data_IF_992969827070
#
_entry.id   IF_992969827070
#
_cell.length_a   1.000
_cell.length_b   1.000
_cell.length_c   1.000
_cell.angle_alpha   90.00
_cell.angle_beta   90.00
_cell.angle_gamma   90.00
#
_symmetry.space_group_name_H-M   'P 1'
#
loop_
_entity.id
_entity.type
_entity.pdbx_description
1 polymer ?
#
# COMPACT_ATOMS: atom_id res chain seq x y z
N UNK A 1 -4.69 -4.25 -44.91
CA UNK A 1 -5.18 -2.55 -44.81
C UNK A 1 -6.33 -1.99 -44.95
N UNK A 2 -7.49 -2.49 -45.42
CA UNK A 2 -9.02 -2.06 -45.45
C UNK A 2 -9.85 -2.03 -44.48
N UNK A 3 -9.42 -3.11 -43.54
CA UNK A 3 -9.84 -3.80 -42.03
C UNK A 3 -10.26 -2.71 -41.09
N UNK A 4 -8.85 -2.00 -41.18
CA UNK A 4 -8.23 -1.33 -39.72
C UNK A 4 -9.01 -0.19 -40.05
N UNK A 5 -8.73 0.58 -41.21
CA UNK A 5 -9.08 2.05 -41.18
C UNK A 5 -10.54 1.92 -41.21
N UNK A 6 -11.80 1.05 -41.73
CA UNK A 6 -12.90 0.77 -41.41
C UNK A 6 -13.18 1.53 -39.84
N UNK A 7 -12.58 0.22 -38.96
CA UNK A 7 -12.76 0.21 -37.70
C UNK A 7 -12.47 1.82 -37.08
N UNK A 8 -11.44 1.93 -37.06
CA UNK A 8 -10.98 3.45 -37.00
C UNK A 8 -12.13 4.50 -36.92
N UNK A 9 -12.43 4.30 -38.53
CA UNK A 9 -13.70 5.44 -38.86
C UNK A 9 -14.96 5.11 -38.44
N UNK A 10 -15.07 4.01 -37.97
CA UNK A 10 -16.55 3.98 -37.22
C UNK A 10 -16.22 3.79 -35.49
N UNK A 11 -15.05 4.49 -34.84
CA UNK A 11 -14.42 4.72 -33.40
C UNK A 11 -15.05 5.93 -33.84
N UNK A 12 -14.31 6.55 -34.78
CA UNK A 12 -14.41 8.55 -35.09
C UNK A 12 -16.13 8.65 -35.38
N UNK A 13 -16.69 8.13 -35.90
CA UNK A 13 -18.45 8.41 -36.26
C UNK A 13 -19.40 7.99 -34.62
N UNK A 14 -18.40 7.16 -33.46
CA UNK A 14 -19.69 7.16 -32.51
C UNK A 14 -19.59 8.53 -31.32
N UNK A 15 -18.19 9.04 -31.59
CA UNK A 15 -17.79 10.41 -31.23
C UNK A 15 -18.78 12.10 -31.24
N UNK A 16 -19.33 11.73 -32.54
CA UNK A 16 -19.80 13.06 -32.67
C UNK A 16 -21.67 13.05 -32.23
N UNK A 17 -22.09 11.67 -31.35
CA UNK A 17 -23.14 11.98 -30.85
C UNK A 17 -23.73 12.79 -29.73
N UNK A 18 -22.50 13.03 -28.77
CA UNK A 18 -21.92 13.60 -27.48
C UNK A 18 -22.07 15.06 -27.68
N UNK A 19 -23.35 15.56 -27.90
CA UNK A 19 -23.29 17.30 -28.14
C UNK A 19 -24.38 17.47 -26.80
N UNK A 20 -24.51 16.61 -25.53
CA UNK A 20 -25.32 16.85 -24.38
C UNK A 20 -24.22 17.85 -23.69
N UNK A 21 -24.74 19.17 -23.25
CA UNK A 21 -23.99 19.57 -22.09
C UNK A 21 -23.33 18.66 -20.66
N UNK A 22 -21.89 18.41 -21.44
CA UNK A 22 -21.75 17.30 -20.22
C UNK A 22 -20.71 18.20 -19.44
N UNK A 23 -21.66 17.92 -18.02
CA UNK A 23 -21.44 18.72 -16.62
C UNK A 23 -20.15 17.81 -16.49
N UNK A 24 -18.92 19.05 -16.04
CA UNK A 24 -17.75 18.97 -14.83
C UNK A 24 -18.56 18.91 -13.89
N UNK A 25 -17.60 17.92 -12.50
CA UNK A 25 -17.90 18.28 -11.19
C UNK A 25 -16.53 18.15 -10.40
N UNK A 26 -15.86 18.63 -9.96
CA UNK A 26 -14.86 18.79 -9.20
C UNK A 26 -15.24 18.98 -7.67
N UNK A 27 -14.18 17.89 -6.79
CA UNK A 27 -14.20 17.99 -5.42
C UNK A 27 -13.18 17.91 -4.95
N UNK A 28 -13.27 19.18 -3.66
CA UNK A 28 -12.18 18.33 -3.03
C UNK A 28 -12.23 18.45 -2.20
N UNK A 29 -11.20 17.14 -1.59
CA UNK A 29 -11.55 15.97 -0.12
C UNK A 29 -10.64 15.65 0.75
N UNK A 30 -10.65 15.86 1.70
CA UNK A 30 -10.10 14.96 3.06
C UNK A 30 -9.88 13.38 3.16
N UNK A 31 -9.30 12.88 3.04
CA UNK A 31 -9.26 11.01 3.81
C UNK A 31 -8.52 10.62 4.62
N UNK A 32 -9.04 11.01 6.24
CA UNK A 32 -8.68 10.08 6.85
C UNK A 32 -8.57 8.17 7.06
N UNK A 33 -7.64 7.77 7.13
CA UNK A 33 -7.87 6.19 6.71
C UNK A 33 -6.81 5.38 7.76
N UNK A 34 -7.66 4.25 7.73
CA UNK A 34 -7.37 2.90 8.51
C UNK A 34 -6.51 2.16 7.19
N UNK A 35 -5.39 2.05 7.59
CA UNK A 35 -4.12 1.02 6.66
C UNK A 35 -3.70 -0.01 7.44
N UNK A 36 -3.29 -0.92 6.55
CA UNK A 36 -2.49 -2.09 7.13
C UNK A 36 -2.04 -2.88 6.07
N UNK A 37 -1.04 -3.82 5.92
CA UNK A 37 -0.61 -4.04 5.11
C UNK A 37 -0.62 -6.10 5.46
N UNK A 38 -1.04 -6.64 4.38
CA UNK A 38 -1.49 -7.95 4.13
C UNK A 38 -0.72 -8.98 3.54
N UNK A 39 0.45 -9.38 4.80
CA UNK A 39 1.87 -10.14 3.76
C UNK A 39 0.78 -11.60 2.92
N UNK A 40 1.91 -12.18 2.08
CA UNK A 40 1.60 -13.21 1.51
C UNK A 40 2.39 -14.35 2.10
N UNK A 41 2.85 -14.03 3.00
CA UNK A 41 4.02 -15.14 3.77
C UNK A 41 3.95 -15.89 4.76
N UNK A 42 3.36 -16.92 5.41
CA UNK A 42 3.03 -17.46 6.65
C UNK A 42 3.61 -17.01 7.85
N UNK A 43 5.27 -16.43 7.46
CA UNK A 43 6.26 -16.03 8.61
C UNK A 43 6.72 -14.54 8.87
N UNK A 44 5.70 -13.84 8.34
CA UNK A 44 5.19 -12.77 8.19
C UNK A 44 4.09 -12.29 9.10
N UNK A 45 4.08 -11.86 10.17
CA UNK A 45 3.16 -11.27 11.25
C UNK A 45 2.45 -9.65 10.86
N UNK A 46 1.10 -9.78 10.81
CA UNK A 46 0.75 -8.68 10.84
C UNK A 46 -0.01 -7.97 12.04
N UNK A 47 0.88 -6.88 13.04
CA UNK A 47 0.87 -6.34 14.04
C UNK A 47 0.17 -5.53 14.20
N UNK A 48 -0.38 -4.46 13.17
CA UNK A 48 -1.48 -4.36 13.38
C UNK A 48 -2.03 -2.96 12.15
N UNK A 49 -3.22 -2.11 12.86
CA UNK A 49 -3.48 -1.11 11.66
C UNK A 49 -3.31 0.12 11.87
N UNK A 50 -3.05 1.06 10.90
CA UNK A 50 -2.29 2.77 11.36
C UNK A 50 -3.45 3.57 10.79
N UNK A 51 -3.76 4.64 11.56
CA UNK A 51 -4.62 5.93 11.36
C UNK A 51 -3.70 6.62 10.28
N UNK A 52 -4.00 6.79 9.13
CA UNK A 52 -2.94 7.57 8.32
C UNK A 52 -4.01 9.01 7.63
N UNK A 53 -3.46 9.87 6.91
CA UNK A 53 -4.07 10.87 6.12
C UNK A 53 -4.33 11.21 4.68
N UNK A 54 -5.25 11.64 3.81
CA UNK A 54 -4.99 11.65 2.71
C UNK A 54 -6.01 12.75 2.30
N UNK A 55 -5.18 13.24 0.98
CA UNK A 55 -6.34 14.40 0.50
C UNK A 55 -5.93 14.60 -1.01
N UNK A 56 -7.01 14.93 -1.61
CA UNK A 56 -7.46 14.96 -2.96
C UNK A 56 -8.21 15.64 -3.75
N UNK A 57 -7.97 15.50 -4.97
CA UNK A 57 -8.82 16.42 -6.28
C UNK A 57 -9.76 15.59 -6.72
N UNK A 58 -10.67 15.36 -6.78
CA UNK A 58 -11.26 14.10 -8.13
C UNK A 58 -12.34 15.20 -8.60
N UNK A 59 -12.22 14.77 -9.95
CA UNK A 59 -12.97 15.08 -11.56
C UNK A 59 -13.72 13.95 -11.86
N UNK A 60 -14.95 14.48 -11.82
CA UNK A 60 -15.81 13.95 -12.22
C UNK A 60 -16.98 13.84 -14.05
N UNK A 61 -16.46 13.16 -14.90
CA UNK A 61 -17.01 13.74 -16.29
C UNK A 61 -18.67 13.24 -16.21
N UNK A 62 -19.58 13.66 -15.86
CA UNK A 62 -21.18 13.32 -16.44
C UNK A 62 -21.68 12.92 -17.76
N UNK A 63 -22.01 11.57 -17.93
CA UNK A 63 -22.46 11.18 -18.95
C UNK A 63 -23.95 11.22 -19.41
N UNK A 64 -24.46 11.17 -18.02
CA UNK A 64 -25.71 11.50 -17.90
C UNK A 64 -25.96 11.42 -16.30
N UNK A 65 -27.24 12.05 -16.20
CA UNK A 65 -27.39 12.33 -14.38
C UNK A 65 -26.70 12.13 -13.27
N UNK A 66 -26.95 10.13 -14.01
CA UNK A 66 -26.59 9.19 -13.03
C UNK A 66 -25.19 9.03 -13.05
N UNK A 67 -24.63 9.03 -14.36
CA UNK A 67 -23.66 7.92 -14.68
C UNK A 67 -22.23 8.61 -14.93
N UNK A 68 -20.98 8.50 -14.10
CA UNK A 68 -19.62 9.18 -14.61
C UNK A 68 -18.77 8.88 -14.91
N UNK A 69 -17.70 9.06 -15.27
CA UNK A 69 -16.55 8.26 -15.01
C UNK A 69 -15.31 9.93 -14.25
N UNK A 70 -15.11 9.02 -12.89
CA UNK A 70 -13.95 10.09 -12.33
C UNK A 70 -12.84 9.48 -12.19
N UNK A 71 -12.06 10.49 -12.69
CA UNK A 71 -10.47 10.63 -11.79
C UNK A 71 -9.94 11.91 -11.13
N UNK A 72 -8.69 11.28 -10.71
CA UNK A 72 -8.19 12.85 -10.27
C UNK A 72 -6.64 12.68 -9.69
N UNK A 73 -6.55 13.42 -8.50
CA UNK A 73 -4.56 13.35 -8.08
C UNK A 73 -5.24 13.16 -6.16
N UNK A 74 -4.85 11.93 -5.81
CA UNK A 74 -4.38 12.32 -4.41
C UNK A 74 -3.24 11.85 -3.61
N UNK A 75 -2.94 12.47 -2.65
CA UNK A 75 -1.77 12.58 -2.02
C UNK A 75 -2.40 11.93 -0.84
N UNK A 76 -1.87 10.23 -1.10
CA UNK A 76 -2.05 9.10 -0.25
C UNK A 76 -0.83 8.74 1.28
N UNK A 77 -1.21 9.17 2.40
CA UNK A 77 -0.28 7.81 3.34
C UNK A 77 -0.74 6.86 3.62
N UNK A 78 -0.20 5.96 3.43
CA UNK A 78 -0.63 4.40 3.87
C UNK A 78 0.56 3.64 4.95
N UNK A 79 0.05 2.51 5.25
CA UNK A 79 1.09 1.76 5.56
C UNK A 79 0.45 0.19 6.42
N UNK A 80 1.32 0.24 7.70
CA UNK A 80 0.90 -0.71 8.45
C UNK A 80 2.32 -1.42 9.41
N UNK A 81 1.97 -2.29 9.75
CA UNK A 81 2.89 -3.04 10.78
C UNK A 81 3.10 -4.36 10.79
N UNK A 82 4.90 -5.21 10.48
CA UNK A 82 4.85 -6.36 10.02
C UNK A 82 5.89 -6.39 10.83
N UNK A 83 6.06 -7.96 11.29
CA UNK A 83 7.25 -8.57 12.27
C UNK A 83 7.63 -9.81 11.49
N UNK A 84 8.98 -9.73 11.39
CA UNK A 84 9.58 -11.21 10.69
C UNK A 84 10.88 -11.05 11.01
N UNK A 85 11.77 -12.43 10.79
CA UNK A 85 12.74 -12.69 10.70
C UNK A 85 13.53 -11.56 9.61
N UNK A 86 15.10 -11.62 9.81
CA UNK A 86 15.72 -10.89 8.97
C UNK A 86 16.97 -11.12 9.34
N UNK A 87 18.40 -11.50 8.28
CA UNK A 87 19.58 -11.92 8.09
C UNK A 87 20.55 -10.41 8.17
N UNK A 88 20.73 -9.91 9.22
CA UNK A 88 21.95 -9.11 8.64
C UNK A 88 23.24 -8.90 8.79
N UNK A 89 24.49 -8.42 8.39
CA UNK A 89 25.39 -8.59 8.52
C UNK A 89 26.36 -7.28 9.56
N UNK A 90 26.80 -7.93 10.71
CA UNK A 90 26.92 -6.90 11.48
C UNK A 90 28.65 -7.16 12.14
N UNK A 91 28.90 -5.76 11.81
CA UNK A 91 30.51 -5.95 12.58
C UNK A 91 30.09 -5.73 14.06
N UNK A 92 30.86 -7.05 14.51
CA UNK A 92 31.53 -6.65 15.91
C UNK A 92 33.10 -6.99 15.96
N UNK A 93 33.12 -5.83 16.45
CA UNK A 93 34.74 -5.51 17.20
C UNK A 93 35.67 -5.64 15.62
N UNK A 94 34.88 -5.40 14.07
CA UNK A 94 35.52 -5.30 13.37
C UNK A 94 35.63 -6.32 12.42
N UNK A 95 35.30 -7.23 12.74
CA UNK A 95 34.42 -9.00 12.20
C UNK A 95 33.44 -8.73 11.71
N UNK A 96 33.19 -8.51 10.68
CA UNK A 96 31.99 -9.03 10.28
C UNK A 96 31.13 -10.64 10.41
N UNK A 97 30.03 -10.32 10.97
CA UNK A 97 29.08 -11.50 11.76
C UNK A 97 27.73 -11.40 10.80
N UNK A 98 27.55 -12.69 10.63
CA UNK A 98 25.81 -12.84 10.63
C UNK A 98 25.00 -13.12 11.45
N UNK A 99 24.03 -12.26 11.14
CA UNK A 99 23.12 -12.27 12.34
C UNK A 99 21.58 -12.69 12.36
N UNK A 100 20.93 -13.32 13.10
CA UNK A 100 19.36 -12.97 12.50
C UNK A 100 18.54 -12.37 13.51
N UNK A 101 17.83 -11.28 12.81
CA UNK A 101 17.40 -10.35 13.75
C UNK A 101 15.70 -10.42 13.96
N UNK A 102 15.02 -10.45 14.98
CA UNK A 102 13.32 -10.41 15.13
C UNK A 102 13.25 -8.42 14.76
N UNK A 103 12.75 -8.51 13.61
CA UNK A 103 12.83 -6.88 13.26
C UNK A 103 10.87 -6.62 13.05
N UNK A 104 10.53 -5.85 13.39
CA UNK A 104 9.26 -5.08 13.51
C UNK A 104 8.96 -3.72 12.85
N UNK A 105 8.46 -3.98 11.75
CA UNK A 105 8.97 -2.07 11.17
C UNK A 105 7.31 -1.42 10.78
N UNK A 106 7.36 -0.31 11.79
CA UNK A 106 5.68 0.51 11.29
C UNK A 106 6.07 1.17 9.82
N UNK A 107 5.34 0.96 8.95
CA UNK A 107 5.85 1.60 7.28
C UNK A 107 4.95 2.86 7.47
N UNK A 108 5.79 3.81 6.87
CA UNK A 108 4.92 5.33 6.55
C UNK A 108 5.05 5.04 5.05
N UNK A 109 4.44 4.88 3.98
CA UNK A 109 4.57 4.94 2.52
C UNK A 109 3.16 6.34 2.05
N UNK A 110 4.29 7.10 1.44
CA UNK A 110 3.49 8.12 0.74
C UNK A 110 3.00 8.34 -0.78
N UNK A 111 1.89 8.02 -1.33
CA UNK A 111 1.69 7.52 -2.61
C UNK A 111 0.95 9.14 -3.19
N UNK A 112 1.34 8.95 -4.54
CA UNK A 112 0.24 9.90 -5.93
C UNK A 112 -0.14 9.00 -6.36
N UNK A 113 -1.64 9.02 -6.31
CA UNK A 113 -2.40 8.04 -6.81
C UNK A 113 -3.46 8.90 -7.76
N UNK A 114 -3.68 8.11 -8.80
CA UNK A 114 -4.60 8.51 -10.06
C UNK A 114 -5.75 7.53 -10.02
N UNK A 115 -6.85 7.68 -9.40
CA UNK A 115 -7.90 6.74 -9.90
C UNK A 115 -8.74 7.22 -10.74
N UNK A 116 -8.95 5.72 -11.76
CA UNK A 116 -10.06 5.59 -12.55
C UNK A 116 -11.30 5.10 -12.53
N UNK A 117 -12.60 5.67 -12.21
CA UNK A 117 -13.37 5.01 -11.46
C UNK A 117 -14.85 5.59 -12.14
N UNK A 118 -15.84 4.67 -12.53
CA UNK A 118 -16.74 4.26 -12.29
C UNK A 118 -18.36 5.02 -11.75
N UNK A 119 -18.59 6.34 -11.25
CA UNK A 119 -19.39 6.74 -10.17
C UNK A 119 -20.83 6.62 -10.95
N UNK A 120 -21.80 5.99 -9.87
CA UNK A 120 -23.22 5.70 -10.37
C UNK A 120 -23.51 6.97 -9.26
N UNK A 121 -24.98 7.71 -9.36
CA UNK A 121 -25.81 8.65 -8.77
C UNK A 121 -27.15 8.25 -8.60
N UNK A 122 -27.80 8.65 -7.41
CA UNK A 122 -29.65 8.48 -7.83
C UNK A 122 -29.42 9.95 -8.29
N UNK A 123 -30.64 10.36 -8.64
CA UNK A 123 -31.71 11.75 -8.37
C UNK A 123 -31.30 12.14 -6.85
N UNK A 124 -31.49 13.63 -7.14
CA UNK A 124 -31.46 13.94 -5.52
C UNK A 124 -32.72 13.93 -5.07
N UNK A 125 -32.60 13.42 -4.02
CA UNK A 125 -33.64 13.32 -2.88
C UNK A 125 -34.17 14.70 -1.46
N UNK A 126 -34.59 15.29 -1.67
CA UNK A 126 -34.64 16.25 -0.94
C UNK A 126 -33.21 17.40 -1.23
N UNK A 127 -32.55 16.81 -0.68
CA UNK A 127 -30.89 17.62 -0.67
C UNK A 127 -29.92 16.79 -0.95
N UNK A 128 -30.23 15.65 -0.85
CA UNK A 128 -29.09 14.23 -0.98
C UNK A 128 -29.23 13.59 -2.32
N UNK A 129 -28.26 13.55 -2.75
CA UNK A 129 -27.71 12.53 -3.55
C UNK A 129 -26.75 11.29 -2.96
N UNK A 130 -27.28 10.17 -2.76
CA UNK A 130 -26.61 8.81 -2.88
C UNK A 130 -25.89 8.53 -4.46
N UNK A 131 -24.43 8.23 -4.07
CA UNK A 131 -23.35 7.67 -4.63
C UNK A 131 -22.99 6.35 -4.60
N UNK A 132 -22.59 6.10 -5.49
CA UNK A 132 -21.66 4.50 -5.25
C UNK A 132 -20.64 4.66 -6.57
N UNK A 133 -19.10 4.28 -6.54
CA UNK A 133 -18.60 4.35 -7.62
C UNK A 133 -17.46 3.09 -7.20
N UNK A 134 -16.62 2.58 -8.24
CA UNK A 134 -16.11 1.33 -8.39
C UNK A 134 -14.88 1.66 -9.50
N UNK A 135 -13.53 1.01 -9.47
CA UNK A 135 -12.64 1.41 -9.98
C UNK A 135 -11.28 0.51 -9.65
N UNK A 136 -10.40 1.74 -10.92
CA UNK A 136 -8.86 1.29 -10.56
C UNK A 136 -8.04 2.41 -9.83
N UNK A 137 -7.04 2.29 -9.09
CA UNK A 137 -5.98 2.95 -8.85
C UNK A 137 -4.41 2.61 -9.20
N UNK A 138 -4.21 3.61 -9.16
CA UNK A 138 -2.72 3.80 -10.20
C UNK A 138 -1.76 4.68 -9.21
N UNK A 139 -1.40 4.11 -7.93
CA UNK A 139 0.07 5.14 -6.92
C UNK A 139 1.18 5.03 -7.36
N UNK A 140 2.09 6.00 -7.68
CA UNK A 140 3.33 6.43 -7.48
C UNK A 140 3.77 6.51 -6.04
N UNK A 141 4.76 5.51 -5.14
CA UNK A 141 5.45 6.54 -4.11
C UNK A 141 6.47 7.35 -4.70
N UNK A 142 6.26 7.83 -3.61
CA UNK A 142 7.40 9.09 -3.62
C UNK A 142 7.93 9.49 -2.39
N UNK A 143 7.80 8.60 -1.56
CA UNK A 143 8.20 8.87 -0.02
C UNK A 143 8.17 7.40 0.69
N UNK A 144 9.14 6.77 1.33
CA UNK A 144 8.86 5.83 2.44
C UNK A 144 9.71 5.50 3.48
N UNK A 145 8.77 5.51 4.64
CA UNK A 145 9.88 5.46 5.87
C UNK A 145 9.26 4.46 6.90
N UNK A 146 10.05 3.87 7.57
CA UNK A 146 9.83 3.20 8.71
C UNK A 146 10.36 3.70 10.28
N UNK A 147 9.34 2.80 11.45
CA UNK A 147 10.28 3.09 12.57
C UNK A 147 10.50 1.94 13.01
N UNK A 148 11.75 1.31 13.46
CA UNK A 148 12.13 0.09 13.48
C UNK A 148 12.21 -0.45 14.95
N UNK A 149 12.06 -1.56 15.48
CA UNK A 149 12.34 -2.41 16.40
C UNK A 149 13.06 -3.46 15.98
N UNK A 150 14.36 -3.57 16.23
CA UNK A 150 14.82 -4.96 15.54
C UNK A 150 16.01 -5.08 17.37
N UNK A 151 15.28 -7.05 17.52
CA UNK A 151 15.68 -7.38 18.21
C UNK A 151 16.80 -8.89 17.90
N UNK A 152 17.82 -9.01 18.19
CA UNK A 152 18.73 -10.31 17.86
C UNK A 152 18.71 -11.32 18.39
N UNK A 153 18.41 -12.33 17.56
CA UNK A 153 17.51 -13.63 18.27
C UNK A 153 18.76 -14.92 17.60
N UNK A 154 20.19 -14.72 17.18
CA UNK A 154 20.87 -15.89 16.02
C UNK A 154 22.13 -15.08 15.74
N UNK A 155 23.10 -15.49 16.16
CA UNK A 155 24.47 -14.97 16.01
C UNK A 155 25.16 -16.05 15.28
N UNK A 156 25.73 -15.64 14.56
CA UNK A 156 26.94 -16.84 13.29
C UNK A 156 28.25 -16.22 14.72
N UNK A 157 28.48 -17.74 14.68
CA UNK A 157 30.09 -17.80 15.26
C UNK A 157 31.06 -18.49 14.39
N UNK A 158 31.96 -18.30 13.98
CA UNK A 158 32.87 -18.89 13.35
C UNK A 158 33.56 -19.61 14.39
N UNK A 159 34.38 -20.53 14.08
CA UNK A 159 35.05 -20.94 15.55
C UNK A 159 34.79 -21.38 17.31
N UNK A 160 33.54 -21.77 17.17
CA UNK A 160 33.04 -22.12 18.96
C UNK A 160 34.25 -23.07 19.16
N UNK A 161 34.86 -22.47 20.73
CA UNK A 161 35.88 -23.30 21.23
C UNK A 161 35.28 -23.99 21.53
N UNK A 162 33.85 -24.46 21.98
CA UNK A 162 33.04 -25.38 22.72
C UNK A 162 32.77 -27.16 21.34
N UNK A 163 32.95 -26.46 20.07
CA UNK A 163 32.71 -27.69 19.34
C UNK A 163 34.30 -28.58 18.81
N UNK A 164 34.28 -29.84 19.26
CA UNK A 164 35.37 -30.50 19.26
C UNK A 164 35.78 -30.42 17.39
N UNK A 165 34.91 -30.12 16.67
CA UNK A 165 35.70 -30.05 14.95
C UNK A 165 36.11 -28.57 14.59
N UNK A 166 37.59 -28.07 14.41
CA UNK A 166 38.36 -26.59 14.53
C UNK A 166 37.24 -26.01 13.22
N UNK A 167 36.60 -26.28 12.53
CA UNK A 167 35.52 -25.90 11.61
C UNK A 167 34.26 -25.64 11.26
N UNK A 168 33.83 -25.71 12.84
CA UNK A 168 32.29 -25.59 12.32
C UNK A 168 31.92 -24.35 12.49
N UNK A 169 31.00 -24.01 11.89
CA UNK A 169 30.62 -22.39 11.99
C UNK A 169 29.06 -22.91 12.81
N UNK A 170 29.04 -22.35 14.32
CA UNK A 170 28.05 -22.47 14.97
C UNK A 170 26.92 -21.06 15.25
N UNK A 171 25.23 -21.44 15.17
CA UNK A 171 24.41 -20.07 15.45
C UNK A 171 24.24 -20.12 16.72
N UNK A 172 24.36 -19.63 17.50
CA UNK A 172 24.18 -19.22 19.04
C UNK A 172 23.11 -18.18 19.44
N UNK A 173 22.68 -17.75 20.17
CA UNK A 173 20.97 -17.57 21.05
C UNK A 173 21.77 -15.83 21.00
N UNK A 174 21.56 -15.07 20.45
CA UNK A 174 22.55 -13.27 20.16
C UNK A 174 21.90 -13.11 21.89
N UNK A 175 22.85 -12.57 22.48
CA UNK A 175 22.31 -11.28 24.04
C UNK A 175 22.73 -10.07 23.45
N UNK A 176 22.09 -9.48 22.33
CA UNK A 176 22.20 -8.47 22.04
C UNK A 176 21.03 -7.52 22.85
N UNK A 177 20.78 -6.35 23.13
CA UNK A 177 19.77 -5.74 23.27
C UNK A 177 19.08 -4.93 22.74
N UNK A 178 17.62 -4.80 22.68
CA UNK A 178 16.93 -4.40 21.38
C UNK A 178 17.28 -2.90 21.07
N UNK A 179 17.21 -2.86 19.90
CA UNK A 179 17.37 -1.33 19.45
C UNK A 179 16.21 -0.96 18.62
N UNK A 180 16.41 0.20 18.72
CA UNK A 180 15.11 0.98 18.03
C UNK A 180 15.70 2.38 17.09
N UNK A 181 15.53 1.99 16.22
CA UNK A 181 15.63 3.14 14.63
C UNK A 181 14.20 3.88 14.29
N UNK A 182 13.86 5.41 14.42
CA UNK A 182 12.89 5.58 14.02
C UNK A 182 13.33 6.68 12.56
N UNK A 183 12.27 6.35 11.88
CA UNK A 183 12.00 7.67 10.40
C UNK A 183 13.30 7.26 9.39
N UNK A 184 13.45 6.25 9.33
CA UNK A 184 14.33 5.58 8.32
C UNK A 184 13.58 5.42 6.81
N UNK A 185 15.01 5.89 6.12
CA UNK A 185 14.80 5.71 5.10
C UNK A 185 14.40 4.64 4.33
N UNK A 186 13.27 3.93 3.67
CA UNK A 186 13.04 2.41 3.21
C UNK A 186 12.48 2.69 1.43
N UNK A 187 12.67 3.43 1.32
CA UNK A 187 12.34 3.62 -0.05
C UNK A 187 12.93 2.56 -1.23
N UNK A 188 13.88 2.04 -0.83
CA UNK A 188 14.55 1.32 -1.09
C UNK A 188 13.58 -0.20 -1.67
N UNK A 189 13.03 -0.71 -0.42
CA UNK A 189 12.22 -1.60 0.15
C UNK A 189 10.80 -1.51 -0.38
N UNK A 190 10.38 -0.25 -0.67
CA UNK A 190 8.90 -0.08 -1.53
C UNK A 190 9.15 -0.50 -2.95
N UNK A 191 8.06 -1.34 -3.17
CA UNK A 191 7.80 -0.92 -4.72
C UNK A 191 7.14 0.81 -5.14
N UNK A 192 7.95 1.19 -6.64
CA UNK A 192 7.48 2.48 -6.98
C UNK A 192 5.98 2.83 -7.04
N UNK A 193 5.52 1.50 -7.84
CA UNK A 193 3.80 1.70 -8.43
C UNK A 193 3.33 0.35 -7.30
N UNK A 194 2.07 1.24 -6.88
CA UNK A 194 1.16 0.33 -6.01
C UNK A 194 -0.48 0.35 -7.55
N UNK A 195 -0.77 -0.74 -7.29
CA UNK A 195 -2.37 -0.77 -8.05
C UNK A 195 -3.15 -1.59 -6.92
N UNK A 196 -4.70 -0.71 -7.29
CA UNK A 196 -5.45 -0.88 -6.27
C UNK A 196 -6.85 -1.33 -7.35
N UNK A 197 -7.85 -1.86 -6.44
CA UNK A 197 -9.10 -1.93 -6.94
C UNK A 197 -9.60 -1.32 -5.81
N UNK A 198 -10.25 0.24 -5.92
CA UNK A 198 -11.14 1.58 -5.77
C UNK A 198 -12.84 0.98 -5.34
N UNK A 199 -13.29 0.76 -4.28
CA UNK A 199 -14.77 0.23 -4.27
C UNK A 199 -15.14 1.57 -2.99
N UNK A 200 -16.82 2.75 -3.61
CA UNK A 200 -16.75 3.40 -2.17
C UNK A 200 -18.32 3.43 -3.03
N UNK A 201 -18.65 4.15 -1.29
CA UNK A 201 -20.61 4.57 -1.58
C UNK A 201 -20.11 5.56 -0.28
N UNK A 202 -21.71 6.91 -0.44
CA UNK A 202 -21.86 7.57 0.11
C UNK A 202 -22.53 8.98 -0.19
N UNK A 203 -22.85 9.96 0.14
CA UNK A 203 -23.96 11.17 0.33
C UNK A 203 -23.06 12.37 -0.46
N UNK A 204 -23.57 12.90 -1.26
CA UNK A 204 -23.78 14.53 -1.39
C UNK A 204 -24.76 15.20 -0.80
N UNK A 205 -24.46 15.90 -0.10
CA UNK A 205 -25.49 16.97 0.10
C UNK A 205 -25.55 18.10 -0.13
N UNK A 206 -26.58 19.01 -0.88
CA UNK A 206 -26.97 20.12 -1.65
C UNK A 206 -27.27 21.39 -0.65
N UNK A 207 -25.57 22.47 -0.61
CA UNK A 207 -25.88 23.62 0.38
C UNK A 207 -26.52 24.54 -0.57
N UNK A 208 -26.13 24.82 -1.94
CA UNK A 208 -26.11 25.92 -3.04
C UNK A 208 -26.38 25.35 -4.49
N UNK A 209 -26.77 25.99 -5.26
CA UNK A 209 -26.90 25.65 -6.46
C UNK A 209 -26.21 24.43 -6.86
N UNK A 210 -25.03 24.49 -7.49
CA UNK A 210 -24.05 23.20 -7.96
C UNK A 210 -23.19 22.50 -6.49
N UNK A 211 -22.87 23.69 -5.48
CA UNK A 211 -22.20 23.15 -4.38
C UNK A 211 -22.56 21.90 -3.07
N UNK A 212 -22.17 21.46 -3.06
CA UNK A 212 -22.26 20.11 -2.42
C UNK A 212 -21.41 19.37 -1.49
N UNK A 213 -21.99 19.05 0.16
CA UNK A 213 -20.92 18.41 0.47
C UNK A 213 -21.01 17.13 0.28
N UNK A 214 -19.50 16.64 0.68
CA UNK A 214 -19.90 15.18 0.14
C UNK A 214 -18.97 13.95 1.43
N UNK A 215 -19.49 12.95 1.36
CA UNK A 215 -19.21 12.46 2.61
C UNK A 215 -19.39 10.85 2.00
N UNK A 216 -17.95 10.09 2.65
CA UNK A 216 -18.10 8.61 1.90
C UNK A 216 -17.10 7.89 2.71
N UNK A 217 -17.67 6.26 2.37
CA UNK A 217 -16.35 5.49 2.62
C UNK A 217 -15.77 4.78 1.18
N UNK A 218 -14.51 4.88 1.67
CA UNK A 218 -13.82 4.04 0.25
C UNK A 218 -13.17 3.30 0.74
N UNK A 219 -13.28 2.28 0.37
CA UNK A 219 -12.23 0.70 0.44
C UNK A 219 -11.14 0.67 -0.68
N UNK A 220 -10.20 0.73 -0.32
CA UNK A 220 -9.02 0.77 -1.66
C UNK A 220 -8.18 -0.62 -1.11
N UNK A 221 -8.17 -1.26 -2.25
CA UNK A 221 -7.81 -2.98 -2.10
C UNK A 221 -6.63 -3.16 -2.60
N UNK A 222 -5.45 -3.03 -2.84
CA UNK A 222 -4.11 -2.99 -3.27
C UNK A 222 -3.80 -4.68 -3.45
N UNK A 223 -3.64 -4.70 -5.22
CA UNK A 223 -3.41 -5.87 -5.49
C UNK A 223 -1.79 -5.97 -5.91
N UNK A 224 -0.79 -5.28 -6.03
CA UNK A 224 0.62 -5.40 -6.22
C UNK A 224 1.37 -5.37 -4.75
N UNK A 225 2.34 -5.86 -4.98
CA UNK A 225 3.24 -6.00 -4.07
C UNK A 225 3.34 -4.93 -3.31
N UNK A 226 3.55 -4.39 -2.80
CA UNK A 226 4.13 -3.16 -2.01
C UNK A 226 5.32 -3.18 -1.26
N UNK A 227 5.88 -4.16 -0.83
CA UNK A 227 7.06 -4.74 -0.21
C UNK A 227 7.96 -5.38 -1.06
N UNK A 228 9.72 -5.03 -1.07
CA UNK A 228 10.63 -5.93 -1.69
C UNK A 228 11.47 -5.61 -0.75
N UNK A 229 12.36 -7.04 -1.09
CA UNK A 229 13.23 -7.24 0.40
C UNK A 229 13.16 -8.96 0.45
N UNK A 230 13.96 -9.40 1.83
CA UNK A 230 14.14 -10.84 2.22
C UNK A 230 13.71 -10.87 3.35
N UNK A 231 13.08 -12.06 3.87
CA UNK A 231 13.01 -12.73 5.10
C UNK A 231 13.31 -13.83 5.58
N UNK A 232 13.55 -14.02 6.71
CA UNK A 232 14.27 -15.68 7.34
C UNK A 232 12.71 -16.88 7.49
N UNK A 233 13.07 -17.31 6.79
CA UNK A 233 12.18 -18.70 7.27
C UNK A 233 12.11 -19.04 8.62
N UNK A 234 10.98 -19.44 8.97
CA UNK A 234 10.69 -19.76 10.39
C UNK A 234 9.91 -21.09 10.29
N UNK A 235 10.42 -21.89 11.48
CA UNK A 235 9.89 -23.33 11.77
C UNK A 235 9.07 -22.82 12.60
N UNK A 236 7.96 -24.08 13.06
CA UNK A 236 6.39 -23.63 13.69
C UNK A 236 6.84 -23.42 15.28
N UNK A 237 8.00 -23.30 15.71
CA UNK A 237 8.40 -22.83 17.09
C UNK A 237 8.82 -21.70 16.61
N UNK A 238 9.14 -20.97 16.23
CA UNK A 238 8.92 -19.55 15.32
C UNK A 238 10.90 -19.43 15.53
N UNK A 239 11.60 -20.50 15.14
CA UNK A 239 12.71 -20.57 15.21
C UNK A 239 13.53 -20.45 13.62
N UNK A 240 14.88 -19.68 13.48
CA UNK A 240 15.00 -19.28 12.09
C UNK A 240 15.41 -20.86 12.03
N UNK A 241 14.97 -20.91 10.05
CA UNK A 241 15.64 -22.21 9.67
C UNK A 241 17.00 -22.07 8.87
N UNK A 242 17.87 -22.65 9.15
CA UNK A 242 19.05 -22.68 8.38
C UNK A 242 19.09 -23.94 7.54
N UNK A 243 19.54 -23.69 5.93
CA UNK A 243 20.54 -24.70 5.24
C UNK A 243 22.38 -24.42 4.85
N UNK A 244 23.02 -25.19 5.72
CA UNK A 244 24.58 -25.01 5.27
C UNK A 244 25.12 -24.08 5.90
N UNK A 245 24.64 -24.04 6.98
CA UNK A 245 24.69 -22.42 8.22
C UNK A 245 24.41 -21.57 7.53
N UNK A 246 24.09 -21.46 6.71
CA UNK A 246 22.89 -19.80 6.24
C UNK A 246 21.71 -19.94 6.50
N UNK A 247 20.90 -18.86 7.06
CA UNK A 247 19.35 -18.50 7.07
C UNK A 247 18.39 -19.07 5.56
N UNK A 248 18.03 -19.64 6.13
CA UNK A 248 17.03 -19.66 4.63
C UNK A 248 15.91 -18.42 3.87
N UNK A 249 15.92 -18.19 2.72
CA UNK A 249 15.45 -16.81 3.09
C UNK A 249 14.12 -16.73 1.55
N UNK A 250 13.46 -15.84 2.19
CA UNK A 250 11.95 -15.82 1.28
C UNK A 250 12.23 -14.51 0.93
N UNK A 251 10.69 -14.13 -0.25
CA UNK A 251 10.65 -12.69 -0.69
C UNK A 251 9.78 -12.26 0.39
N UNK A 252 9.85 -11.03 0.61
CA UNK A 252 9.27 -10.27 1.26
C UNK A 252 8.00 -9.56 0.31
N UNK A 253 6.48 -10.39 0.53
CA UNK A 253 5.49 -9.95 -0.27
C UNK A 253 4.39 -9.16 0.34
N UNK A 254 3.47 -8.19 0.26
CA UNK A 254 2.66 -7.48 0.89
C UNK A 254 1.90 -6.56 0.63
N UNK A 255 0.61 -7.00 0.71
CA UNK A 255 -0.32 -6.10 -0.38
C UNK A 255 -1.00 -4.79 0.84
N UNK A 256 -0.86 -3.65 0.47
CA UNK A 256 -1.34 -2.51 0.96
C UNK A 256 -3.02 -2.34 1.15
N UNK A 257 -3.42 -2.04 1.85
CA UNK A 257 -5.13 -1.97 1.93
C UNK A 257 -4.98 -1.04 2.79
N UNK A 258 -6.52 -0.27 2.54
CA UNK A 258 -7.06 0.70 3.42
C UNK A 258 -8.68 0.64 3.62
N UNK A 259 -9.53 1.52 3.93
CA UNK A 259 -10.50 2.31 4.71
C UNK A 259 -10.24 3.78 4.54
N UNK A 260 -11.10 4.25 4.00
CA UNK A 260 -11.26 5.41 4.28
C UNK A 260 -12.28 6.17 4.49
N UNK A 261 -12.47 7.34 5.08
CA UNK A 261 -13.51 7.96 5.48
C UNK A 261 -13.79 9.35 4.24
N UNK A 262 -13.70 9.62 3.34
CA UNK A 262 -13.67 10.90 2.58
C UNK A 262 -15.10 11.52 2.79
N UNK A 263 -14.79 12.97 2.75
CA UNK A 263 -15.35 14.34 3.57
C UNK A 263 -14.46 15.26 2.52
N UNK A 264 -15.60 15.74 1.82
CA UNK A 264 -14.78 16.65 1.13
C UNK A 264 -16.43 18.14 0.19
N UNK A 265 -15.91 18.99 -0.37
CA UNK A 265 -16.85 20.01 -1.52
C UNK A 265 -16.76 19.84 -2.26
N UNK A 266 -17.64 19.65 -3.10
CA UNK A 266 -18.15 19.33 -5.20
C UNK A 266 -18.46 20.90 -5.29
N UNK A 267 -18.02 20.97 -6.17
CA UNK A 267 -18.57 21.93 -7.12
C UNK A 267 -19.65 21.49 -8.90
#
# INVERSE_FOLDING_TARGET
MKKSTLFLLMCALGISSWAQEQEWKIAFHVDPNVSWLKPDHKDIEQEGNKLRFGFGVSIDKMFTDNYAIGTGLNLLTTGGELTYLNAIEYDLNGKSTNMVTKVTRNYSMKYIEIPLTLKLRTNEIGYITYWGQMGLGLGFNYRAKADEEITFVKQKIEDDPNTTNDNEEAWIDAQIAATTVEDEDVASDIADFRTSLIAGLGIEYNISGSTSLVAGLIYNNGFSDALRGKGVTQETNGSPVFSDLAPRLFDLKSMNNLISLQVGILF
#
